data_IF_774615601474
#
_entry.id   IF_774615601474
#
_cell.length_a   1.000
_cell.length_b   1.000
_cell.length_c   1.000
_cell.angle_alpha   90.00
_cell.angle_beta   90.00
_cell.angle_gamma   90.00
#
_symmetry.space_group_name_H-M   'P 1'
#
loop_
_entity.id
_entity.type
_entity.pdbx_description
1 polymer ?
#
# COMPACT_ATOMS: atom_id res chain seq x y z
N UNK A 1 16.52 -5.06 31.22
CA UNK A 1 16.71 -5.38 30.18
C UNK A 1 15.61 -4.80 29.18
N UNK A 2 16.24 -3.69 28.34
CA UNK A 2 15.05 -3.43 27.10
C UNK A 2 15.01 -4.34 26.08
N UNK A 3 13.70 -4.92 26.17
CA UNK A 3 12.70 -5.81 24.55
C UNK A 3 13.64 -4.84 23.84
N UNK A 4 14.22 -5.72 22.40
CA UNK A 4 14.51 -5.36 21.21
C UNK A 4 12.87 -5.52 20.30
N UNK A 5 13.16 -4.20 19.39
CA UNK A 5 11.28 -4.38 18.42
C UNK A 5 11.94 -5.45 18.07
N UNK A 6 10.81 -6.66 18.30
CA UNK A 6 10.60 -7.86 16.93
C UNK A 6 10.81 -7.26 15.48
N UNK A 7 11.33 -7.18 14.48
CA UNK A 7 11.20 -6.79 12.99
C UNK A 7 10.36 -7.98 13.25
N UNK A 8 8.99 -7.66 12.84
CA UNK A 8 7.78 -8.82 12.19
C UNK A 8 8.52 -8.70 10.94
N UNK A 9 8.79 -9.94 10.07
CA UNK A 9 9.22 -9.52 8.67
C UNK A 9 7.92 -8.85 8.12
N UNK A 10 8.17 -7.79 6.88
CA UNK A 10 6.77 -7.51 6.22
C UNK A 10 6.23 -8.28 5.87
N UNK A 11 5.52 -8.71 5.46
CA UNK A 11 4.14 -9.99 5.33
C UNK A 11 4.31 -9.36 3.70
N UNK A 12 4.56 -9.92 2.64
CA UNK A 12 4.41 -10.13 1.35
C UNK A 12 2.71 -9.27 1.09
N UNK A 13 2.05 -8.28 0.43
CA UNK A 13 0.87 -8.15 0.30
C UNK A 13 0.29 -9.17 -0.11
N UNK A 14 0.96 -10.10 -0.85
CA UNK A 14 0.13 -10.99 -1.98
C UNK A 14 -0.36 -11.95 -1.35
N UNK A 15 0.75 -12.18 -0.17
CA UNK A 15 0.91 -13.23 1.09
C UNK A 15 -0.55 -13.13 2.15
N UNK A 16 -0.40 -12.02 2.26
CA UNK A 16 -1.64 -11.35 3.22
C UNK A 16 -3.48 -11.47 2.29
N UNK A 17 -3.40 -10.97 1.34
CA UNK A 17 -4.52 -11.25 0.12
C UNK A 17 -5.13 -12.75 0.05
N UNK A 18 -4.20 -13.47 -0.45
CA UNK A 18 -4.59 -14.86 -0.32
C UNK A 18 -5.01 -15.52 0.54
N UNK A 19 -4.23 -14.78 2.31
CA UNK A 19 -4.91 -15.69 3.23
C UNK A 19 -6.26 -14.81 3.36
N UNK A 20 -6.69 -13.78 3.29
CA UNK A 20 -8.02 -12.87 3.28
C UNK A 20 -9.01 -13.66 2.40
N UNK A 21 -8.46 -14.13 1.35
CA UNK A 21 -9.60 -14.90 -0.17
C UNK A 21 -9.44 -15.87 0.44
N UNK A 22 -8.41 -16.85 1.14
CA UNK A 22 -9.23 -18.00 1.87
C UNK A 22 -10.45 -18.04 3.04
N UNK A 23 -10.43 -16.45 3.88
CA UNK A 23 -11.21 -16.66 4.90
C UNK A 23 -12.52 -16.66 4.11
N UNK A 24 -12.71 -15.30 2.90
CA UNK A 24 -13.91 -15.02 2.41
C UNK A 24 -14.50 -16.11 1.52
N UNK A 25 -13.32 -17.29 1.02
CA UNK A 25 -14.12 -18.34 0.43
C UNK A 25 -14.67 -19.29 1.86
N UNK A 26 -14.29 -19.65 3.13
CA UNK A 26 -14.62 -20.36 3.93
C UNK A 26 -16.20 -19.40 4.39
N UNK A 27 -16.59 -18.54 3.58
CA UNK A 27 -17.98 -17.86 4.08
C UNK A 27 -19.02 -18.59 3.02
N UNK A 28 -18.69 -18.94 2.20
CA UNK A 28 -19.46 -19.64 1.00
C UNK A 28 -20.02 -21.40 1.51
N UNK A 29 -21.03 -21.35 1.96
CA UNK A 29 -21.84 -22.38 2.46
C UNK A 29 -21.89 -23.67 1.50
N UNK A 30 -21.21 -23.81 0.34
CA UNK A 30 -20.93 -24.45 -0.61
C UNK A 30 -19.49 -25.15 -0.57
N UNK A 31 -18.49 -24.15 0.24
CA UNK A 31 -17.30 -24.30 0.03
C UNK A 31 -17.03 -25.41 1.23
N UNK A 32 -15.90 -26.56 1.11
CA UNK A 32 -15.76 -27.63 1.57
C UNK A 32 -15.15 -27.21 3.26
N UNK A 33 -14.91 -26.33 3.36
CA UNK A 33 -14.21 -25.88 4.65
C UNK A 33 -14.92 -24.35 5.23
N UNK A 34 -16.68 -24.41 4.79
CA UNK A 34 -17.76 -23.94 5.31
C UNK A 34 -17.70 -23.32 7.31
N UNK A 35 -16.76 -22.06 7.44
CA UNK A 35 -17.11 -21.73 8.61
C UNK A 35 -18.39 -21.98 9.64
N UNK A 36 -19.08 -22.71 10.49
CA UNK A 36 -20.27 -22.62 10.55
C UNK A 36 -20.78 -21.35 11.47
N UNK A 37 -20.05 -20.51 11.87
CA UNK A 37 -20.46 -19.78 12.48
C UNK A 37 -20.21 -18.09 11.99
N UNK A 38 -20.79 -16.90 11.73
CA UNK A 38 -20.23 -15.15 11.14
C UNK A 38 -19.17 -14.99 11.91
N UNK A 39 -19.20 -15.49 13.27
CA UNK A 39 -18.19 -14.94 14.44
C UNK A 39 -17.08 -15.20 14.38
N UNK A 40 -16.85 -16.70 13.69
CA UNK A 40 -15.17 -17.35 13.44
C UNK A 40 -14.68 -16.93 12.18
N UNK A 41 -15.80 -16.81 10.94
CA UNK A 41 -15.12 -15.85 9.56
C UNK A 41 -14.16 -14.32 10.20
N UNK A 42 -15.17 -13.78 11.02
CA UNK A 42 -14.63 -12.40 11.73
C UNK A 42 -13.49 -12.05 12.47
N UNK A 43 -13.54 -13.41 13.27
CA UNK A 43 -12.19 -13.52 13.81
C UNK A 43 -10.98 -13.78 13.00
N UNK A 44 -11.12 -14.49 12.26
CA UNK A 44 -10.06 -15.13 11.39
C UNK A 44 -9.69 -14.12 10.66
N UNK A 45 -10.91 -13.00 9.84
CA UNK A 45 -10.22 -11.72 9.39
C UNK A 45 -9.31 -10.83 10.22
N UNK A 46 -9.79 -10.75 11.27
CA UNK A 46 -9.20 -9.71 12.13
C UNK A 46 -7.58 -10.06 12.74
N UNK A 47 -7.48 -11.39 12.64
CA UNK A 47 -5.87 -11.71 12.85
C UNK A 47 -5.02 -11.38 11.39
N UNK A 48 -5.88 -11.20 10.51
CA UNK A 48 -5.44 -10.56 9.94
C UNK A 48 -4.82 -8.75 9.83
N UNK A 49 -5.59 -8.18 10.81
CA UNK A 49 -5.01 -6.82 10.66
C UNK A 49 -4.07 -6.19 10.64
N UNK A 50 -2.86 -6.93 11.62
CA UNK A 50 -2.15 -6.09 11.88
C UNK A 50 -0.82 -6.73 10.96
N UNK A 51 -0.92 -7.65 9.84
CA UNK A 51 -0.11 -7.87 8.57
C UNK A 51 -0.46 -6.70 7.96
N UNK A 52 -1.95 -6.81 7.62
CA UNK A 52 -2.59 -5.51 6.47
C UNK A 52 -2.12 -4.18 6.93
N UNK A 53 -1.86 -4.11 7.92
CA UNK A 53 -1.12 -2.43 8.43
C UNK A 53 0.06 -2.43 8.10
N UNK A 54 0.82 -3.25 8.69
CA UNK A 54 2.24 -3.36 7.95
C UNK A 54 2.82 -2.94 6.76
N UNK A 55 1.97 -4.31 6.00
CA UNK A 55 2.05 -4.11 4.63
C UNK A 55 1.46 -2.97 3.88
N UNK A 56 0.66 -2.66 4.45
CA UNK A 56 0.05 -0.81 4.15
C UNK A 56 1.28 0.29 4.35
N UNK A 57 2.04 0.35 5.75
CA UNK A 57 2.84 0.91 6.03
C UNK A 57 3.84 0.66 4.75
N UNK A 58 4.39 -0.37 4.83
CA UNK A 58 5.63 -0.24 4.12
C UNK A 58 5.24 -0.13 2.39
N UNK A 59 4.03 -0.41 1.74
CA UNK A 59 3.74 0.03 0.46
C UNK A 59 3.40 1.52 0.59
N UNK A 60 3.01 2.53 1.61
CA UNK A 60 3.30 3.82 1.28
C UNK A 60 4.51 4.42 2.42
N UNK A 61 5.60 3.56 1.88
CA UNK A 61 7.09 4.20 3.05
C UNK A 61 7.01 5.58 1.64
N UNK A 62 7.72 6.50 2.39
CA UNK A 62 7.87 7.72 2.38
C UNK A 62 8.08 8.16 -0.01
N UNK A 63 7.17 8.65 -0.37
CA UNK A 63 7.22 9.18 -1.76
C UNK A 63 8.63 10.28 -2.00
N UNK A 64 8.98 10.39 -2.66
CA UNK A 64 10.03 11.23 -3.79
C UNK A 64 8.54 12.27 -3.68
N UNK A 65 9.08 13.60 -2.92
CA UNK A 65 8.99 14.86 -3.88
C UNK A 65 9.21 15.32 -4.74
N UNK A 66 8.24 15.25 -5.92
CA UNK A 66 9.74 15.88 -7.73
C UNK A 66 8.57 16.94 -7.66
N UNK A 67 9.60 17.95 -8.01
CA UNK A 67 9.53 19.25 -8.24
C UNK A 67 9.94 19.13 -9.46
N UNK A 68 9.13 20.09 -10.52
CA UNK A 68 9.15 20.09 -11.84
C UNK A 68 8.86 21.37 -12.51
N UNK A 69 10.02 21.57 -13.15
CA UNK A 69 9.87 23.09 -14.28
C UNK A 69 9.11 22.56 -15.68
N UNK A 70 8.07 23.03 -15.73
CA UNK A 70 7.77 23.10 -17.11
C UNK A 70 7.94 24.47 -17.93
N UNK A 71 8.24 23.96 -19.75
CA UNK A 71 8.33 24.82 -20.21
C UNK A 71 7.44 26.39 -20.84
N UNK A 72 6.21 25.45 -20.22
CA UNK A 72 5.01 27.13 -20.13
C UNK A 72 5.30 28.10 -19.15
N UNK A 73 6.42 27.50 -18.22
CA UNK A 73 6.77 28.62 -17.03
C UNK A 73 5.93 28.35 -15.91
N UNK A 74 5.17 27.05 -15.46
CA UNK A 74 4.18 26.88 -14.69
C UNK A 74 5.72 25.86 -13.53
N UNK A 75 5.42 25.89 -12.12
CA UNK A 75 6.21 25.01 -11.49
C UNK A 75 5.20 24.35 -10.52
N UNK A 76 5.67 22.88 -10.19
CA UNK A 76 4.40 22.07 -9.78
C UNK A 76 4.85 21.09 -8.82
N UNK A 77 4.26 20.57 -7.68
CA UNK A 77 5.49 19.36 -7.31
C UNK A 77 3.90 18.30 -7.08
N UNK A 78 4.25 16.75 -7.02
CA UNK A 78 3.78 16.02 -6.81
C UNK A 78 4.45 15.33 -5.69
N UNK A 79 3.72 14.07 -5.22
CA UNK A 79 4.01 13.10 -3.70
C UNK A 79 4.33 11.62 -5.27
N UNK A 80 5.18 11.01 -5.69
CA UNK A 80 4.94 9.64 -5.86
C UNK A 80 6.05 8.38 -5.10
N UNK A 81 5.59 7.34 -5.44
CA UNK A 81 6.86 6.67 -4.72
C UNK A 81 7.88 6.50 -5.19
N UNK A 82 8.13 7.15 -6.58
CA UNK A 82 9.47 7.29 -7.38
C UNK A 82 9.96 8.70 -8.18
N UNK A 83 10.75 8.51 -8.48
CA UNK A 83 11.11 9.62 -9.01
C UNK A 83 10.42 9.57 -10.76
N UNK A 84 9.69 9.94 -11.18
CA UNK A 84 8.68 10.00 -12.61
C UNK A 84 8.67 10.93 -13.30
N UNK A 85 8.21 11.23 -14.35
CA UNK A 85 7.57 12.28 -14.84
C UNK A 85 5.97 12.15 -14.58
N UNK A 86 5.52 13.71 -15.53
CA UNK A 86 4.37 13.42 -14.58
C UNK A 86 3.30 14.79 -15.94
N UNK A 87 2.14 15.02 -15.92
CA UNK A 87 1.78 15.88 -16.83
C UNK A 87 1.86 17.57 -16.19
N UNK A 88 2.32 18.03 -16.93
CA UNK A 88 1.61 19.79 -16.01
C UNK A 88 0.84 20.07 -15.99
N UNK A 89 0.06 20.46 -14.73
CA UNK A 89 -1.62 20.81 -14.78
C UNK A 89 -2.13 21.93 -15.22
N UNK A 90 -1.11 23.12 -15.68
CA UNK A 90 -1.29 24.07 -16.82
C UNK A 90 -1.27 24.13 -18.33
N UNK A 91 -0.69 23.10 -18.78
CA UNK A 91 -0.84 23.03 -19.78
C UNK A 91 -0.53 21.18 -20.51
N UNK A 92 -0.43 20.79 -19.76
CA UNK A 92 -0.86 19.43 -20.18
C UNK A 92 0.91 18.48 -20.65
N UNK A 93 1.54 19.31 -21.04
CA UNK A 93 2.79 18.77 -21.35
C UNK A 93 3.63 18.00 -20.10
N UNK A 94 3.71 16.91 -20.59
CA UNK A 94 4.77 15.68 -20.16
C UNK A 94 6.03 16.29 -19.60
N UNK A 95 6.83 16.11 -17.88
CA UNK A 95 7.60 17.10 -17.88
C UNK A 95 8.25 15.52 -16.76
N UNK A 96 10.08 15.82 -16.86
CA UNK A 96 10.43 15.39 -16.06
C UNK A 96 10.50 16.10 -14.97
N UNK A 97 10.91 15.46 -13.80
CA UNK A 97 11.17 16.39 -12.26
C UNK A 97 12.75 16.86 -12.69
N UNK A 98 12.45 18.62 -12.10
CA UNK A 98 13.78 19.04 -11.97
C UNK A 98 14.48 18.99 -10.57
N UNK A 99 13.49 18.46 -9.79
CA UNK A 99 14.60 17.84 -8.28
C UNK A 99 13.64 17.23 -7.82
N UNK A 100 14.06 15.66 -6.82
CA UNK A 100 13.21 15.01 -6.13
C UNK A 100 13.92 14.83 -5.15
N UNK A 101 13.01 14.81 -3.25
CA UNK A 101 13.66 14.58 -2.08
C UNK A 101 12.88 13.49 -1.55
N UNK A 102 13.57 12.96 -0.70
CA UNK A 102 12.78 12.26 0.11
C UNK A 102 12.22 12.79 1.05
N UNK A 103 11.08 12.33 1.34
CA UNK A 103 9.70 12.62 2.86
C UNK A 103 10.27 12.37 3.82
#
# INVERSE_FOLDING_TARGET
>A
MPLAPSSVPAANIAEVLQDVVGVIDMSDPEHGSFADSAADCLDELLRHETPIRAALAAVSAPGFINTYGCPCGATFENLWPAQCDDKCPACGTTCSPTTSADQ
#
